data_IF_855597654132
#
_entry.id   IF_855597654132
#
_cell.length_a   1.000
_cell.length_b   1.000
_cell.length_c   1.000
_cell.angle_alpha   90.00
_cell.angle_beta   90.00
_cell.angle_gamma   90.00
#
_symmetry.space_group_name_H-M   'P 1'
#
loop_
_entity.id
_entity.type
_entity.pdbx_description
1 polymer ?
#
# COMPACT_ATOMS: atom_id res chain seq x y z
N UNK A 1 45.42 53.29 20.26
CA UNK A 1 45.69 51.85 20.15
C UNK A 1 44.54 50.64 21.00
N UNK A 2 43.67 51.66 21.75
CA UNK A 2 42.41 51.13 22.13
C UNK A 2 41.54 50.44 20.92
N UNK A 3 41.00 51.88 20.37
CA UNK A 3 40.40 51.37 19.25
C UNK A 3 40.43 50.26 18.20
N UNK A 4 41.72 50.41 17.95
CA UNK A 4 42.59 49.42 16.52
C UNK A 4 42.31 47.83 17.29
N UNK A 5 42.51 47.81 18.47
CA UNK A 5 42.21 46.29 19.54
C UNK A 5 40.92 45.72 19.27
N UNK A 6 40.39 46.74 19.75
CA UNK A 6 38.25 46.32 19.79
C UNK A 6 37.89 46.02 18.41
N UNK A 7 37.98 46.67 17.53
CA UNK A 7 38.09 46.21 15.77
C UNK A 7 38.55 45.20 15.73
N UNK A 8 39.50 44.99 16.08
CA UNK A 8 40.40 43.34 15.34
C UNK A 8 39.32 42.43 15.73
N UNK A 9 39.29 42.64 17.39
CA UNK A 9 38.37 41.77 18.16
C UNK A 9 36.99 41.66 17.48
N UNK A 10 36.63 42.46 17.23
CA UNK A 10 35.22 42.04 16.53
C UNK A 10 35.09 41.37 15.07
N UNK A 11 35.99 41.92 14.54
CA UNK A 11 36.04 41.29 13.07
C UNK A 11 36.52 39.56 13.31
N UNK A 12 37.38 39.38 14.01
CA UNK A 12 38.16 37.89 15.13
C UNK A 12 36.80 37.27 15.20
N UNK A 13 35.34 37.88 16.03
CA UNK A 13 34.57 37.22 16.57
C UNK A 13 33.61 36.95 15.50
N UNK A 14 33.53 37.96 14.57
CA UNK A 14 32.14 37.89 13.61
C UNK A 14 32.58 36.87 12.57
N UNK A 15 34.23 36.56 12.62
CA UNK A 15 34.41 35.36 11.31
C UNK A 15 34.46 34.10 12.04
N UNK A 16 34.58 34.11 13.26
CA UNK A 16 34.71 33.14 13.87
C UNK A 16 33.27 32.22 14.24
N UNK A 17 32.16 33.33 14.67
CA UNK A 17 31.02 32.84 14.69
C UNK A 17 30.33 32.51 12.93
N UNK A 18 30.94 33.41 11.81
CA UNK A 18 30.43 32.55 10.53
C UNK A 18 31.02 31.20 10.32
N UNK A 19 32.20 31.14 10.18
CA UNK A 19 32.75 29.61 10.15
C UNK A 19 32.52 28.83 10.91
N UNK A 20 31.84 29.23 12.51
CA UNK A 20 31.19 28.13 13.33
C UNK A 20 29.84 27.87 12.57
N UNK A 21 29.04 28.44 11.96
CA UNK A 21 27.81 27.94 11.57
C UNK A 21 27.65 27.32 10.23
N UNK A 22 28.88 28.14 9.49
CA UNK A 22 29.12 27.38 8.21
C UNK A 22 29.64 25.51 8.63
N UNK A 23 30.12 25.39 9.35
CA UNK A 23 31.02 24.20 9.80
C UNK A 23 29.70 23.56 10.57
N UNK A 24 29.11 23.81 11.07
CA UNK A 24 27.90 22.84 11.64
C UNK A 24 26.59 22.57 10.28
N UNK A 25 26.40 23.69 9.48
CA UNK A 25 25.71 23.47 8.17
C UNK A 25 26.36 22.23 7.27
N UNK A 26 27.81 22.31 7.54
CA UNK A 26 28.17 21.66 6.40
C UNK A 26 28.02 19.92 7.23
N UNK A 27 28.56 19.86 8.21
CA UNK A 27 28.70 18.60 9.52
C UNK A 27 27.37 18.09 9.45
N UNK A 28 26.06 19.03 9.39
CA UNK A 28 24.74 18.40 8.72
C UNK A 28 24.52 17.52 7.85
N UNK A 29 25.11 18.39 6.58
CA UNK A 29 24.80 18.50 5.26
C UNK A 29 25.04 16.93 4.98
N UNK A 30 26.78 16.60 5.68
CA UNK A 30 27.56 15.68 5.32
C UNK A 30 26.80 14.10 6.06
N UNK A 31 26.38 14.28 6.92
CA UNK A 31 25.81 13.80 7.98
C UNK A 31 24.35 13.32 7.71
N UNK A 32 23.86 13.85 6.50
CA UNK A 32 22.24 13.40 6.12
C UNK A 32 21.22 13.64 6.84
N UNK A 33 21.44 14.57 7.77
CA UNK A 33 20.20 15.23 8.62
C UNK A 33 19.54 16.06 7.79
N UNK A 34 18.31 16.16 7.83
CA UNK A 34 17.76 17.22 6.42
C UNK A 34 17.74 18.76 7.06
N UNK A 35 17.83 19.36 6.42
CA UNK A 35 17.97 20.99 6.09
C UNK A 35 16.77 21.28 6.22
N UNK A 36 16.02 21.53 7.84
CA UNK A 36 15.02 22.49 8.41
C UNK A 36 14.87 23.55 8.01
N UNK A 37 14.39 23.91 6.29
CA UNK A 37 14.30 25.60 5.86
C UNK A 37 13.24 26.20 7.65
N UNK A 38 13.56 27.46 7.43
CA UNK A 38 12.81 28.26 8.06
C UNK A 38 11.60 28.23 8.33
N UNK A 39 10.81 27.35 7.98
CA UNK A 39 8.93 27.19 8.29
C UNK A 39 9.05 25.26 8.28
N UNK A 40 9.61 24.46 8.96
CA UNK A 40 9.89 23.19 9.31
C UNK A 40 9.62 22.27 8.45
N UNK A 41 9.73 23.06 7.05
CA UNK A 41 9.40 21.90 5.41
C UNK A 41 11.41 21.62 5.82
N UNK A 42 11.17 20.18 5.88
CA UNK A 42 12.32 18.89 5.40
C UNK A 42 12.67 19.22 4.12
N UNK A 43 13.71 20.80 3.77
CA UNK A 43 14.13 20.54 1.94
C UNK A 43 15.10 19.09 2.28
N UNK A 44 14.19 17.41 1.73
CA UNK A 44 15.23 16.65 1.19
C UNK A 44 15.82 16.66 -0.29
N UNK A 45 16.97 16.89 -0.53
CA UNK A 45 17.30 17.17 -2.05
C UNK A 45 17.53 15.76 -2.58
N UNK A 46 17.08 15.43 -3.47
CA UNK A 46 17.12 14.52 -4.04
C UNK A 46 16.91 12.94 -3.97
N UNK A 47 15.81 12.56 -3.33
CA UNK A 47 15.58 10.81 -3.06
C UNK A 47 14.18 10.44 -3.98
N UNK A 48 13.84 11.98 -5.22
CA UNK A 48 12.66 11.79 -5.48
C UNK A 48 12.70 10.41 -6.48
N UNK A 49 14.12 10.30 -7.22
CA UNK A 49 13.89 9.15 -8.49
C UNK A 49 13.77 7.92 -7.85
N UNK A 50 14.53 7.39 -6.99
CA UNK A 50 14.19 6.20 -6.67
C UNK A 50 13.02 5.93 -5.25
N UNK A 51 12.51 7.11 -4.91
CA UNK A 51 11.19 7.04 -4.23
C UNK A 51 10.27 6.51 -5.42
N UNK A 52 10.04 7.57 -6.67
CA UNK A 52 9.13 7.51 -7.71
C UNK A 52 9.04 6.12 -8.30
N UNK A 53 10.27 6.03 -8.46
CA UNK A 53 10.85 4.13 -9.11
C UNK A 53 10.22 3.28 -8.68
N UNK A 54 9.72 2.99 -6.81
CA UNK A 54 9.76 2.50 -6.08
C UNK A 54 8.41 2.74 -6.07
N UNK A 55 7.38 3.70 -6.18
CA UNK A 55 6.24 3.82 -6.15
C UNK A 55 5.75 3.66 -7.25
N UNK A 56 6.33 3.68 -8.70
CA UNK A 56 5.79 2.43 -9.60
C UNK A 56 6.17 1.17 -9.28
N UNK A 57 7.27 0.67 -9.51
CA UNK A 57 6.53 -0.70 -9.00
C UNK A 57 6.07 -1.29 -8.33
N UNK A 58 5.58 -1.00 -7.55
CA UNK A 58 4.62 -1.07 -5.89
C UNK A 58 2.83 -1.09 -6.74
N UNK A 59 3.18 0.57 -7.70
CA UNK A 59 1.92 0.44 -8.81
C UNK A 59 1.43 -0.21 -9.36
N UNK A 60 2.86 -0.78 -9.70
CA UNK A 60 2.54 -2.09 -11.35
C UNK A 60 2.31 -3.55 -10.01
N UNK A 61 3.14 -3.84 -9.14
CA UNK A 61 2.30 -5.10 -8.47
C UNK A 61 1.03 -4.84 -7.74
N UNK A 62 0.05 -3.97 -7.50
CA UNK A 62 -1.03 -3.27 -6.69
C UNK A 62 -1.38 -3.88 -8.05
N UNK A 63 -1.01 -3.63 -9.10
CA UNK A 63 -2.18 -3.35 -10.40
C UNK A 63 -2.32 -5.48 -10.86
N UNK A 64 -1.47 -6.35 -10.85
CA UNK A 64 -1.24 -7.67 -10.88
C UNK A 64 -2.12 -8.12 -9.53
N UNK A 65 -1.65 -7.65 -8.62
CA UNK A 65 -2.66 -8.24 -7.40
C UNK A 65 -4.38 -8.32 -7.27
N UNK A 66 -4.41 -7.11 -8.06
CA UNK A 66 -6.01 -6.29 -8.46
C UNK A 66 -6.47 -7.71 -9.09
N UNK A 67 -5.32 -7.99 -10.49
CA UNK A 67 -6.27 -8.82 -11.57
C UNK A 67 -6.30 -9.91 -10.85
N UNK A 68 -4.92 -10.20 -10.00
CA UNK A 68 -5.28 -12.36 -9.48
C UNK A 68 -6.24 -12.17 -8.50
N UNK A 69 -6.25 -11.10 -8.05
CA UNK A 69 -7.98 -11.28 -6.88
C UNK A 69 -9.21 -11.51 -7.95
N UNK A 70 -9.30 -10.74 -8.95
CA UNK A 70 -9.99 -10.39 -10.01
C UNK A 70 -10.49 -11.80 -10.22
N UNK A 71 -9.55 -12.31 -11.11
CA UNK A 71 -9.48 -13.72 -11.20
C UNK A 71 -9.90 -14.66 -10.20
N UNK A 72 -9.44 -14.77 -9.08
CA UNK A 72 -9.96 -15.72 -8.06
C UNK A 72 -11.49 -15.35 -7.72
N UNK A 73 -11.74 -14.32 -7.53
CA UNK A 73 -13.38 -14.03 -7.78
C UNK A 73 -14.23 -14.03 -8.51
N UNK A 74 -14.21 -14.47 -9.76
CA UNK A 74 -14.29 -15.12 -10.87
C UNK A 74 -14.81 -16.51 -11.04
N UNK A 75 -13.69 -17.40 -10.26
CA UNK A 75 -13.69 -18.65 -9.81
C UNK A 75 -14.53 -18.60 -8.87
N UNK A 76 -14.51 -17.71 -7.92
CA UNK A 76 -15.66 -18.21 -6.70
C UNK A 76 -17.05 -17.94 -7.02
N UNK A 77 -17.36 -17.24 -7.88
CA UNK A 77 -18.66 -16.68 -8.33
C UNK A 77 -19.02 -17.95 -9.33
N UNK A 78 -18.04 -18.70 -9.86
CA UNK A 78 -18.41 -19.68 -10.51
C UNK A 78 -18.67 -21.06 -9.83
N UNK A 79 -17.99 -21.25 -8.65
CA UNK A 79 -18.37 -22.15 -7.58
C UNK A 79 -19.06 -21.90 -6.93
N UNK A 80 -19.96 -20.91 -6.61
CA UNK A 80 -20.79 -20.06 -5.97
C UNK A 80 -21.91 -20.81 -6.51
N UNK A 81 -22.16 -20.40 -8.02
CA UNK A 81 -23.25 -20.75 -8.62
C UNK A 81 -22.92 -22.64 -8.79
N UNK A 82 -22.13 -23.50 -8.71
CA UNK A 82 -22.08 -24.89 -9.01
C UNK A 82 -23.08 -25.47 -7.70
N UNK A 83 -22.25 -24.81 -6.36
CA UNK A 83 -22.88 -25.36 -5.44
C UNK A 83 -24.01 -24.80 -5.31
N UNK A 84 -25.38 -23.93 -5.76
CA UNK A 84 -26.18 -23.30 -5.53
C UNK A 84 -27.18 -23.79 -6.53
N UNK A 85 -26.47 -23.98 -7.58
CA UNK A 85 -28.01 -24.50 -8.70
C UNK A 85 -27.69 -26.03 -8.53
N UNK A 86 -26.58 -26.91 -8.07
CA UNK A 86 -26.91 -28.17 -8.04
C UNK A 86 -27.63 -28.86 -7.10
N UNK A 87 -27.08 -27.75 -5.53
CA UNK A 87 -28.34 -28.06 -4.22
C UNK A 87 -29.80 -27.88 -4.82
N UNK A 88 -30.11 -27.15 -5.38
CA UNK A 88 -32.00 -27.02 -5.94
C UNK A 88 -32.38 -28.15 -6.84
N UNK A 89 -31.04 -28.31 -8.05
CA UNK A 89 -31.63 -29.22 -9.19
C UNK A 89 -31.72 -30.64 -8.36
N UNK A 90 -30.80 -30.97 -7.53
CA UNK A 90 -30.93 -32.59 -6.92
C UNK A 90 -32.23 -32.62 -5.92
N UNK A 91 -32.78 -31.82 -5.10
CA UNK A 91 -33.78 -31.54 -4.43
C UNK A 91 -35.22 -32.18 -5.14
N UNK A 92 -35.29 -30.87 -6.24
CA UNK A 92 -36.07 -31.42 -7.02
C UNK A 92 -36.52 -32.49 -7.82
N UNK A 93 -34.93 -33.01 -8.48
CA UNK A 93 -34.92 -34.77 -8.51
C UNK A 93 -35.19 -35.87 -7.65
N UNK A 94 -34.73 -35.80 -6.53
CA UNK A 94 -35.37 -36.46 -4.91
C UNK A 94 -36.47 -36.64 -5.37
N UNK A 95 -37.06 -35.09 -5.68
CA UNK A 95 -38.43 -34.97 -5.10
C UNK A 95 -39.54 -35.72 -6.35
N UNK A 96 -39.12 -35.70 -7.15
CA UNK A 96 -39.56 -36.41 -8.46
C UNK A 96 -39.55 -37.74 -8.59
N UNK A 97 -38.83 -38.48 -8.04
CA UNK A 97 -37.94 -39.75 -7.93
C UNK A 97 -39.13 -40.48 -6.80
N UNK A 98 -39.48 -39.48 -5.87
CA UNK A 98 -40.25 -39.87 -4.57
C UNK A 98 -41.36 -39.75 -5.03
N UNK A 99 -41.83 -39.03 -5.59
CA UNK A 99 -43.22 -38.94 -5.87
C UNK A 99 -43.89 -39.76 -7.28
N UNK A 100 -42.88 -39.95 -7.88
CA UNK A 100 -43.38 -41.26 -9.26
C UNK A 100 -42.93 -42.66 -7.63
N UNK A 101 -42.16 -42.92 -7.20
CA UNK A 101 -42.54 -43.82 -6.25
C UNK A 101 -43.62 -44.04 -5.61
N UNK A 102 -44.17 -43.09 -4.93
CA UNK A 102 -45.64 -43.46 -4.26
C UNK A 102 -46.29 -43.69 -4.97
N UNK A 103 -46.53 -43.01 -6.58
CA UNK A 103 -47.43 -43.64 -7.70
C UNK A 103 -47.42 -44.84 -7.59
N UNK A 104 -46.61 -45.29 -7.94
CA UNK A 104 -46.56 -46.96 -8.33
C UNK A 104 -46.50 -47.44 -7.48
N UNK A 105 -46.09 -47.44 -5.70
CA UNK A 105 -46.84 -48.17 -5.06
C UNK A 105 -48.49 -47.90 -4.66
N UNK A 106 -48.91 -47.34 -5.05
CA UNK A 106 -50.56 -46.86 -4.94
C UNK A 106 -51.44 -47.88 -6.38
N UNK A 107 -50.64 -47.84 -7.26
CA UNK A 107 -51.17 -48.99 -8.29
C UNK A 107 -50.74 -50.41 -7.52
N UNK A 108 -49.68 -50.63 -7.12
CA UNK A 108 -49.68 -52.26 -6.67
C UNK A 108 -50.70 -52.39 -5.38
N UNK A 109 -51.41 -51.18 -4.74
CA UNK A 109 -52.38 -51.99 -3.58
C UNK A 109 -53.47 -51.79 -3.90
N UNK A 110 -53.70 -51.79 -5.12
CA UNK A 110 -55.26 -51.69 -5.85
C UNK A 110 -55.77 -52.72 -6.82
N UNK A 111 -54.62 -54.02 -6.65
CA UNK A 111 -54.98 -54.65 -7.31
C UNK A 111 -55.58 -56.13 -6.73
#
# INVERSE_FOLDING_TARGET
MLDAVTTEAIVAIALAGTAGWVFTTWLRVKNGYPLEGTWGQQLKPVTDSEAKRRVTLLTQENAELRAEIGSMKDRLATVERIVTDRGYHLSSEIESLRSGALENRKDEGTA
#
